data_IF_984829841490
#
_entry.id   IF_984829841490
#
_cell.length_a   1.000
_cell.length_b   1.000
_cell.length_c   1.000
_cell.angle_alpha   90.00
_cell.angle_beta   90.00
_cell.angle_gamma   90.00
#
_symmetry.space_group_name_H-M   'P 1'
#
loop_
_entity.id
_entity.type
_entity.pdbx_description
1 polymer ?
#
# COMPACT_ATOMS: atom_id res chain seq x y z
N UNK A 1 -39.34 -0.66 23.22
CA UNK A 1 -39.63 -0.88 21.70
C UNK A 1 -39.65 0.43 21.17
N UNK A 2 -38.06 -0.06 20.20
CA UNK A 2 -37.68 1.54 19.36
C UNK A 2 -37.79 1.51 17.91
N UNK A 3 -39.12 2.12 17.76
CA UNK A 3 -39.45 2.36 15.98
C UNK A 3 -38.19 2.95 15.26
N UNK A 4 -38.19 2.23 14.35
CA UNK A 4 -36.51 3.21 13.36
C UNK A 4 -37.74 3.25 12.10
N UNK A 5 -38.05 4.76 12.24
CA UNK A 5 -38.77 5.62 10.71
C UNK A 5 -37.69 5.38 9.52
N UNK A 6 -38.39 4.12 8.56
CA UNK A 6 -37.85 3.60 7.58
C UNK A 6 -37.83 4.82 6.12
N UNK A 7 -37.72 5.61 7.01
CA UNK A 7 -37.17 6.55 5.53
C UNK A 7 -35.99 6.46 4.89
N UNK A 8 -35.73 4.86 4.69
CA UNK A 8 -34.53 4.33 3.71
C UNK A 8 -34.09 5.48 2.79
N UNK A 9 -33.13 5.37 2.62
CA UNK A 9 -31.84 6.43 1.38
C UNK A 9 -32.60 6.15 0.18
N UNK A 10 -33.48 7.81 -0.56
CA UNK A 10 -33.60 7.73 -1.65
C UNK A 10 -32.24 7.78 -2.74
N UNK A 11 -32.23 6.63 -3.70
CA UNK A 11 -31.43 6.62 -4.79
C UNK A 11 -30.61 8.08 -5.14
N UNK A 12 -29.16 7.43 -5.08
CA UNK A 12 -27.95 8.88 -4.90
C UNK A 12 -27.92 9.49 -6.48
N UNK A 13 -28.80 9.99 -7.26
CA UNK A 13 -28.30 10.42 -8.73
C UNK A 13 -26.91 10.34 -9.13
N UNK A 14 -26.36 10.40 -9.88
CA UNK A 14 -25.64 10.39 -10.52
C UNK A 14 -24.89 11.55 -10.61
N UNK A 15 -23.73 12.00 -10.06
CA UNK A 15 -23.47 13.63 -10.59
C UNK A 15 -22.89 13.33 -11.66
N UNK A 16 -23.83 14.18 -12.69
CA UNK A 16 -23.19 14.68 -14.35
C UNK A 16 -22.21 15.80 -13.90
N UNK A 17 -20.75 14.94 -14.21
CA UNK A 17 -19.74 15.46 -14.77
C UNK A 17 -19.47 16.22 -15.85
N UNK A 18 -20.58 17.37 -15.97
CA UNK A 18 -20.17 17.91 -17.02
C UNK A 18 -19.46 18.96 -17.13
N UNK A 19 -18.71 18.28 -17.76
CA UNK A 19 -17.28 19.25 -17.65
C UNK A 19 -15.71 18.24 -17.40
N UNK A 20 -15.26 17.75 -18.57
CA UNK A 20 -13.99 16.96 -18.42
C UNK A 20 -13.04 18.57 -18.80
N UNK A 21 -12.59 18.75 -17.28
CA UNK A 21 -11.78 19.74 -17.46
C UNK A 21 -10.23 19.15 -17.19
N UNK A 22 -9.25 19.51 -18.05
CA UNK A 22 -8.34 19.02 -18.34
C UNK A 22 -7.04 19.34 -17.28
N UNK A 23 -7.22 18.71 -15.98
CA UNK A 23 -6.41 19.09 -15.00
C UNK A 23 -4.75 18.58 -14.90
N UNK A 24 -3.62 19.12 -14.93
CA UNK A 24 -2.33 19.04 -15.23
C UNK A 24 -2.23 19.51 -13.37
N UNK A 25 -1.78 18.30 -12.87
CA UNK A 25 -1.14 17.93 -11.55
C UNK A 25 0.56 17.82 -12.08
N UNK A 26 1.28 18.41 -11.53
CA UNK A 26 2.86 17.81 -11.15
C UNK A 26 2.74 17.11 -10.22
N UNK A 27 2.93 15.70 -10.10
CA UNK A 27 3.47 14.59 -9.65
C UNK A 27 4.42 14.90 -8.89
N UNK A 28 4.81 15.95 -7.91
CA UNK A 28 6.11 15.66 -7.16
C UNK A 28 6.41 14.94 -6.33
N UNK A 29 7.10 13.99 -6.55
CA UNK A 29 8.23 13.00 -5.12
C UNK A 29 8.60 13.83 -4.10
N UNK A 30 7.63 13.75 -3.47
CA UNK A 30 8.17 14.70 -2.22
C UNK A 30 8.38 14.20 -0.85
N UNK A 31 8.25 13.41 -0.91
CA UNK A 31 8.87 11.92 0.70
C UNK A 31 9.73 11.09 0.03
N UNK A 32 10.46 10.24 1.14
CA UNK A 32 11.26 9.65 1.78
C UNK A 32 10.39 8.26 1.33
N UNK A 33 10.99 7.58 0.70
CA UNK A 33 10.85 6.28 0.63
C UNK A 33 10.26 5.76 1.58
N UNK A 34 9.09 5.04 2.04
CA UNK A 34 8.86 4.25 3.05
C UNK A 34 9.53 3.19 3.62
N UNK A 35 9.72 3.01 4.86
CA UNK A 35 10.67 1.85 5.24
C UNK A 35 11.10 0.87 4.59
N UNK A 36 9.78 -0.11 3.89
CA UNK A 36 10.00 -1.15 3.68
C UNK A 36 10.24 -0.99 1.85
N UNK A 37 10.04 0.08 1.27
CA UNK A 37 10.77 -0.06 0.25
C UNK A 37 12.20 0.22 0.15
N UNK A 38 13.21 1.13 1.47
CA UNK A 38 14.11 0.99 1.52
C UNK A 38 15.22 -0.07 1.58
N UNK A 39 14.35 -1.37 2.49
CA UNK A 39 15.10 -2.57 2.82
C UNK A 39 14.27 -3.40 1.70
N UNK A 40 13.96 -3.29 0.58
CA UNK A 40 13.24 -3.85 -0.06
C UNK A 40 14.03 -5.24 -1.03
N UNK A 41 15.10 -4.62 -1.28
CA UNK A 41 16.31 -5.46 -2.51
C UNK A 41 16.81 -6.44 -0.96
N UNK A 42 17.22 -5.53 0.29
CA UNK A 42 18.21 -6.27 1.00
C UNK A 42 17.36 -7.35 1.90
N UNK A 43 16.02 -7.27 1.85
CA UNK A 43 15.15 -8.25 2.42
C UNK A 43 14.68 -9.35 1.48
N UNK A 44 14.66 -9.48 0.32
CA UNK A 44 14.62 -10.06 -1.12
C UNK A 44 15.63 -11.19 -0.90
N UNK A 45 17.03 -10.54 -0.94
CA UNK A 45 18.47 -11.39 -1.20
C UNK A 45 18.79 -12.47 0.24
N UNK A 46 18.27 -11.45 1.03
CA UNK A 46 18.30 -12.50 2.68
C UNK A 46 17.14 -13.17 2.32
N UNK A 47 15.80 -13.26 2.35
CA UNK A 47 15.17 -14.39 2.01
C UNK A 47 15.19 -15.38 1.02
N UNK A 48 16.33 -15.42 -0.28
CA UNK A 48 16.67 -15.95 -1.26
C UNK A 48 17.90 -17.25 -0.54
N UNK A 49 18.40 -16.47 0.33
CA UNK A 49 20.01 -17.40 1.17
C UNK A 49 18.68 -18.00 2.25
N UNK A 50 17.69 -18.53 2.37
CA UNK A 50 17.09 -19.25 2.71
C UNK A 50 16.80 -18.67 4.70
N UNK A 51 17.26 -17.12 4.85
CA UNK A 51 16.44 -16.92 6.14
C UNK A 51 15.57 -16.33 5.95
N UNK A 52 14.50 -16.89 7.15
CA UNK A 52 13.23 -16.45 7.85
C UNK A 52 13.27 -14.81 8.28
N UNK A 53 12.18 -14.27 7.98
CA UNK A 53 11.58 -12.90 7.92
C UNK A 53 12.01 -12.53 9.17
N UNK A 54 11.86 -13.40 10.11
CA UNK A 54 12.36 -13.07 11.98
C UNK A 54 13.68 -12.59 11.73
N UNK A 55 14.39 -13.32 11.55
CA UNK A 55 16.04 -13.33 11.23
C UNK A 55 16.33 -12.14 10.43
N UNK A 56 15.78 -11.63 9.49
CA UNK A 56 15.99 -10.63 8.62
C UNK A 56 15.77 -9.40 9.14
N UNK A 57 14.47 -9.24 10.06
CA UNK A 57 13.48 -8.21 11.02
C UNK A 57 15.02 -7.93 12.00
N UNK A 58 15.30 -8.98 12.40
CA UNK A 58 16.50 -8.40 13.64
C UNK A 58 17.73 -8.22 12.94
N UNK A 59 18.16 -8.43 12.13
CA UNK A 59 19.67 -7.72 11.23
C UNK A 59 19.32 -6.49 10.70
N UNK A 60 18.15 -6.20 10.14
CA UNK A 60 17.59 -4.83 9.71
C UNK A 60 17.22 -3.75 10.47
N UNK A 61 16.90 -4.25 11.72
CA UNK A 61 16.46 -3.58 12.85
C UNK A 61 14.91 -3.00 12.59
N UNK A 62 13.98 -3.82 12.00
CA UNK A 62 12.80 -3.62 11.70
C UNK A 62 12.05 -4.79 12.30
N UNK A 63 10.85 -4.79 11.93
CA UNK A 63 9.60 -5.65 12.34
C UNK A 63 9.65 -6.48 11.04
N UNK A 64 9.43 -8.30 11.55
CA UNK A 64 9.10 -9.02 10.52
C UNK A 64 8.38 -8.29 9.35
N UNK A 65 6.90 -8.01 9.85
CA UNK A 65 6.07 -7.60 8.96
C UNK A 65 6.28 -6.73 7.87
N UNK A 66 7.28 -5.75 8.76
CA UNK A 66 8.20 -4.84 7.79
C UNK A 66 8.61 -5.33 6.46
N UNK A 67 9.47 -6.49 7.62
CA UNK A 67 10.20 -7.39 6.01
C UNK A 67 9.38 -8.19 5.39
N UNK A 68 8.06 -8.80 5.63
CA UNK A 68 7.09 -9.93 4.47
C UNK A 68 7.05 -8.70 3.42
N UNK A 69 6.24 -7.39 3.81
CA UNK A 69 5.74 -6.14 3.15
C UNK A 69 6.61 -5.59 1.93
N UNK A 70 8.22 -5.59 2.31
CA UNK A 70 9.26 -5.40 1.91
C UNK A 70 9.48 -6.42 0.62
N UNK A 71 9.11 -7.57 0.78
CA UNK A 71 9.30 -8.81 -0.19
C UNK A 71 8.51 -8.82 -0.89
N UNK A 72 7.22 -8.79 -0.05
CA UNK A 72 5.75 -8.72 -0.88
C UNK A 72 6.04 -7.39 -2.16
N UNK A 73 6.52 -6.14 -1.93
CA UNK A 73 6.03 -5.34 -2.95
C UNK A 73 7.06 -5.76 -4.19
N UNK A 74 8.99 -6.07 -3.48
CA UNK A 74 9.43 -6.25 -4.51
C UNK A 74 8.85 -7.56 -5.76
N UNK A 75 8.32 -9.07 -5.55
CA UNK A 75 8.18 -9.87 -5.96
C UNK A 75 6.87 -9.09 -6.78
N UNK A 76 5.67 -8.23 -6.57
CA UNK A 76 4.76 -7.36 -7.28
C UNK A 76 5.65 -6.76 -8.25
N UNK A 77 6.53 -5.53 -8.19
CA UNK A 77 6.93 -5.55 -9.24
C UNK A 77 7.81 -6.18 -10.39
N UNK A 78 7.83 -7.79 -10.14
CA UNK A 78 8.86 -8.73 -10.79
C UNK A 78 8.14 -9.79 -11.56
N UNK A 79 6.76 -9.50 -11.33
CA UNK A 79 5.20 -10.14 -12.23
C UNK A 79 4.82 -9.42 -13.05
N UNK A 80 5.28 -7.92 -13.26
CA UNK A 80 4.85 -6.81 -14.86
C UNK A 80 5.86 -7.32 -15.67
#
# INVERSE_FOLDING_TARGET
MCSWDRKWWTRTQSIRTAGALPLEVALVETSEPPVYQQIAGKALQLHELGLSDRKIASRLGVTDKTVHKAIAWVQNFLTE
#
